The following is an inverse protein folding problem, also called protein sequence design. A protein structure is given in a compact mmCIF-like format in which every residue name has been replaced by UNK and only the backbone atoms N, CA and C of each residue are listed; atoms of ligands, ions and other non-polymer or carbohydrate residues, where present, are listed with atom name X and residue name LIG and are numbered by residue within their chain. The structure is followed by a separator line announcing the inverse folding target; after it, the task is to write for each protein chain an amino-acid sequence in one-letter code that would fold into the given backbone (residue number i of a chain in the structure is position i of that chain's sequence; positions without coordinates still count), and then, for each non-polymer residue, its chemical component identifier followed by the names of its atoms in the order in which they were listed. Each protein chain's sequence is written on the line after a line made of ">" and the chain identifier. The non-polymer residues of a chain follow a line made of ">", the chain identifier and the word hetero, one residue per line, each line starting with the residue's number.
data_IF_890584094406
#
_entry.id   IF_890584094406
#
_cell.length_a   1.000
_cell.length_b   1.000
_cell.length_c   1.000
_cell.angle_alpha   90.00
_cell.angle_beta   90.00
_cell.angle_gamma   90.00
#
_symmetry.space_group_name_H-M   'P 1'
#
loop_
_entity.id
_entity.type
_entity.pdbx_description
1 polymer ?
#
# COMPACT_ATOMS: atom_id res chain seq x y z
N UNK A 1 14.80 37.60 16.32
CA UNK A 1 13.60 37.49 17.24
C UNK A 1 13.05 36.81 17.84
N UNK A 2 13.75 36.01 18.94
CA UNK A 2 13.49 35.00 19.30
C UNK A 2 12.47 34.75 20.74
N UNK A 3 11.14 33.72 20.07
CA UNK A 3 10.43 33.70 20.69
C UNK A 3 10.29 31.89 20.71
N UNK A 4 11.42 31.08 21.55
CA UNK A 4 11.19 30.21 21.92
C UNK A 4 10.34 29.79 22.91
N UNK A 5 9.69 29.08 22.20
CA UNK A 5 8.21 28.13 23.20
C UNK A 5 8.52 28.27 25.23
N UNK A 6 6.98 28.41 25.37
CA UNK A 6 7.08 28.14 26.32
C UNK A 6 7.56 26.64 27.17
N UNK A 7 7.75 26.51 28.33
CA UNK A 7 8.41 24.89 28.46
C UNK A 7 7.26 23.73 28.78
N UNK A 8 7.81 22.90 28.32
CA UNK A 8 7.02 21.43 27.89
C UNK A 8 8.25 20.15 28.38
N UNK A 9 8.39 20.20 29.24
CA UNK A 9 9.51 18.71 29.81
C UNK A 9 9.26 18.01 29.60
N UNK A 10 7.72 17.88 29.28
CA UNK A 10 7.09 16.23 29.25
C UNK A 10 6.92 16.09 27.93
N UNK A 11 6.76 14.35 27.63
CA UNK A 11 6.18 14.07 26.21
C UNK A 11 4.64 13.90 26.50
N UNK A 12 3.97 14.28 25.60
CA UNK A 12 2.88 13.96 25.92
C UNK A 12 2.34 12.88 25.44
N UNK A 13 1.59 12.27 26.42
CA UNK A 13 0.67 11.06 26.48
C UNK A 13 -0.92 11.40 26.18
N UNK A 14 -1.58 10.70 25.13
CA UNK A 14 -2.95 10.98 25.29
C UNK A 14 -3.82 10.13 26.22
N UNK A 15 -4.41 10.97 26.95
CA UNK A 15 -5.38 10.14 28.24
C UNK A 15 -6.67 9.79 27.46
N UNK A 16 -6.67 8.44 27.81
CA UNK A 16 -7.92 7.48 27.25
C UNK A 16 -8.35 8.26 25.92
N UNK A 17 -7.89 6.96 24.96
CA UNK A 17 -8.96 6.91 23.53
C UNK A 17 -9.73 6.23 23.59
N UNK A 18 -10.91 6.52 23.00
CA UNK A 18 -12.02 5.23 22.23
C UNK A 18 -11.38 4.71 21.04
N UNK A 19 -10.86 5.19 20.39
CA UNK A 19 -10.28 5.19 18.61
C UNK A 19 -10.14 3.53 18.83
N UNK A 20 -8.81 3.24 19.92
CA UNK A 20 -8.38 1.93 19.37
C UNK A 20 -9.41 0.48 19.65
N UNK A 21 -10.46 0.58 20.75
CA UNK A 21 -11.75 -0.03 20.58
C UNK A 21 -12.60 -0.24 19.65
N UNK A 22 -12.74 0.99 18.96
CA UNK A 22 -14.08 1.17 18.25
C UNK A 22 -13.01 0.59 16.64
N UNK A 23 -11.44 0.97 16.62
CA UNK A 23 -11.00 -0.09 15.60
C UNK A 23 -11.06 -1.20 15.40
N UNK A 24 -10.86 -2.03 16.92
CA UNK A 24 -11.14 -3.80 17.24
C UNK A 24 -12.27 -3.95 16.52
N UNK A 25 -13.57 -3.60 16.94
CA UNK A 25 -14.85 -3.62 16.59
C UNK A 25 -14.98 -3.65 15.75
N UNK A 26 -14.41 -2.12 14.95
CA UNK A 26 -14.77 -2.27 13.19
C UNK A 26 -13.82 -3.42 12.11
N UNK A 27 -12.88 -3.99 12.18
CA UNK A 27 -11.98 -4.41 12.45
C UNK A 27 -12.56 -6.40 12.24
N UNK A 28 -13.06 -6.45 12.92
CA UNK A 28 -13.95 -8.09 13.48
C UNK A 28 -15.08 -7.40 12.56
N UNK A 29 -16.25 -6.35 12.17
CA UNK A 29 -17.11 -6.58 12.02
C UNK A 29 -16.90 -6.89 10.32
N UNK A 30 -15.63 -5.76 9.98
CA UNK A 30 -15.25 -5.60 8.35
C UNK A 30 -14.77 -7.09 8.11
N UNK A 31 -13.97 -7.50 8.84
CA UNK A 31 -13.61 -9.00 8.84
C UNK A 31 -14.77 -10.42 8.75
N UNK A 32 -15.52 -10.22 9.94
CA UNK A 32 -16.59 -10.90 9.47
C UNK A 32 -17.51 -10.98 8.24
N UNK A 33 -17.47 -9.71 7.71
CA UNK A 33 -18.41 -9.26 6.08
C UNK A 33 -17.95 -9.91 5.19
N UNK A 34 -16.32 -9.88 5.07
CA UNK A 34 -15.69 -10.56 4.21
C UNK A 34 -15.44 -12.17 4.11
N UNK A 35 -15.51 -12.64 5.09
CA UNK A 35 -15.94 -14.13 5.80
C UNK A 35 -16.87 -14.56 5.34
N UNK A 36 -18.28 -14.05 5.79
CA UNK A 36 -19.96 -14.27 5.08
C UNK A 36 -19.54 -13.94 3.90
N UNK A 37 -19.25 -13.46 2.82
CA UNK A 37 -19.39 -13.35 1.36
C UNK A 37 -18.62 -14.36 0.84
N UNK A 38 -17.38 -14.83 1.27
CA UNK A 38 -16.70 -15.93 0.56
C UNK A 38 -16.91 -17.48 0.98
N UNK A 39 -18.33 -17.18 1.78
CA UNK A 39 -18.70 -18.69 2.43
C UNK A 39 -20.30 -18.57 1.90
N UNK A 40 -20.57 -17.64 0.55
CA UNK A 40 -21.64 -17.82 0.38
C UNK A 40 -22.87 -17.76 1.19
N UNK A 41 -22.71 -16.95 2.50
CA UNK A 41 -23.56 -16.73 3.75
C UNK A 41 -24.00 -15.34 3.53
N UNK A 42 -23.75 -14.48 2.88
CA UNK A 42 -24.11 -13.30 2.25
C UNK A 42 -23.97 -13.12 1.63
N UNK A 43 -24.66 -12.23 0.89
CA UNK A 43 -23.98 -10.95 -0.83
C UNK A 43 -22.91 -9.95 -0.44
N UNK A 44 -22.65 -9.64 -1.31
CA UNK A 44 -21.30 -8.73 -1.54
C UNK A 44 -22.11 -7.75 -0.71
N UNK A 45 -22.89 -6.71 0.00
CA UNK A 45 -22.88 -6.14 0.99
C UNK A 45 -22.77 -6.00 2.20
N UNK A 46 -22.55 -7.38 2.54
CA UNK A 46 -22.03 -8.12 3.83
C UNK A 46 -20.55 -6.81 4.22
N UNK A 47 -19.90 -6.79 3.61
CA UNK A 47 -18.79 -6.00 4.07
C UNK A 47 -19.14 -3.85 4.44
N UNK A 48 -20.03 -3.55 3.43
CA UNK A 48 -20.57 -2.14 3.79
C UNK A 48 -20.35 -2.06 5.08
N UNK A 49 -21.03 -2.34 6.07
CA UNK A 49 -21.45 -1.92 7.96
C UNK A 49 -19.76 -1.62 7.90
N UNK A 50 -19.13 -2.83 7.88
CA UNK A 50 -17.56 -2.65 8.25
C UNK A 50 -16.96 -1.60 7.83
N UNK A 51 -17.10 -1.66 6.41
CA UNK A 51 -16.40 -0.27 5.39
C UNK A 51 -16.80 1.19 6.05
N UNK A 52 -17.99 1.38 6.10
CA UNK A 52 -18.74 2.48 6.88
C UNK A 52 -17.90 2.60 8.22
N UNK A 53 -17.43 1.50 8.84
CA UNK A 53 -17.33 1.72 10.32
C UNK A 53 -15.62 2.20 10.45
N UNK A 54 -14.61 2.03 9.34
CA UNK A 54 -13.55 1.70 9.00
C UNK A 54 -13.50 3.49 8.89
N UNK A 55 -14.26 3.96 7.43
CA UNK A 55 -14.40 5.07 7.29
C UNK A 55 -14.59 6.42 8.35
N UNK A 56 -15.52 5.95 9.44
CA UNK A 56 -15.88 6.61 10.37
C UNK A 56 -14.35 6.83 11.34
N UNK A 57 -13.81 5.51 11.56
CA UNK A 57 -12.89 5.14 12.33
C UNK A 57 -11.68 6.37 11.83
N UNK A 58 -11.19 6.14 10.62
CA UNK A 58 -9.86 7.17 10.06
C UNK A 58 -10.61 8.53 10.26
N UNK A 59 -11.86 8.78 9.74
CA UNK A 59 -11.86 10.23 10.26
C UNK A 59 -11.77 11.03 11.38
N UNK A 60 -12.41 10.55 12.12
CA UNK A 60 -12.80 10.79 13.61
C UNK A 60 -11.19 10.38 14.15
N UNK A 61 -10.30 9.62 14.13
CA UNK A 61 -9.52 9.49 14.63
C UNK A 61 -8.09 10.67 14.17
N UNK A 62 -8.06 10.87 13.39
CA UNK A 62 -7.43 11.83 12.10
C UNK A 62 -7.74 13.60 12.92
N UNK A 63 -8.99 13.68 12.71
CA UNK A 63 -9.40 14.53 13.05
C UNK A 63 -8.95 15.11 14.82
N UNK A 64 -9.07 14.08 15.90
CA UNK A 64 -8.18 14.10 17.13
C UNK A 64 -6.93 14.53 16.97
N UNK A 65 -5.88 13.46 16.41
CA UNK A 65 -4.59 13.65 16.11
C UNK A 65 -4.61 15.60 15.49
N UNK A 66 -5.26 16.06 14.10
CA UNK A 66 -5.18 17.28 14.44
C UNK A 66 -5.60 18.10 15.00
N UNK A 67 -6.44 18.50 15.46
CA UNK A 67 -7.37 18.87 16.58
C UNK A 67 -5.98 18.85 18.12
N UNK A 68 -5.48 18.44 18.52
CA UNK A 68 -4.36 17.44 19.36
C UNK A 68 -2.85 18.75 18.85
N UNK A 69 -2.85 18.51 17.39
CA UNK A 69 -2.02 19.22 17.13
C UNK A 69 -2.39 20.61 17.21
N UNK A 70 -3.03 21.28 16.53
CA UNK A 70 -3.98 22.57 16.87
C UNK A 70 -3.70 23.17 17.79
N UNK A 71 -4.08 22.62 19.24
CA UNK A 71 -3.98 22.51 20.66
C UNK A 71 -2.54 23.17 21.22
N UNK A 72 -1.52 22.81 20.19
CA UNK A 72 0.20 23.15 20.29
C UNK A 72 0.38 22.36 21.92
N UNK A 73 -0.69 20.53 21.91
CA UNK A 73 0.06 19.53 22.93
C UNK A 73 1.56 18.65 22.01
N UNK A 74 1.62 19.02 21.27
CA UNK A 74 2.63 18.02 20.69
C UNK A 74 4.40 18.60 20.96
N UNK A 75 5.11 18.70 21.44
CA UNK A 75 6.57 19.12 21.18
C UNK A 75 7.64 18.55 20.70
N UNK A 76 9.03 18.73 20.06
CA UNK A 76 9.83 18.81 18.85
C UNK A 76 10.09 16.95 19.21
N UNK A 77 10.19 16.69 20.78
CA UNK A 77 10.35 15.49 20.77
C UNK A 77 8.92 14.14 20.08
N UNK A 78 7.96 14.33 20.30
CA UNK A 78 6.96 13.82 19.73
C UNK A 78 6.87 14.20 18.30
N UNK A 79 7.26 15.23 17.79
CA UNK A 79 7.49 15.34 16.26
C UNK A 79 8.63 14.05 15.71
N UNK A 80 9.42 14.22 16.38
CA UNK A 80 10.37 13.36 16.10
C UNK A 80 10.03 11.46 16.24
N UNK A 81 9.36 11.28 16.94
CA UNK A 81 8.55 10.31 17.43
C UNK A 81 7.12 9.84 16.47
N UNK A 82 6.49 10.51 15.30
CA UNK A 82 5.99 10.83 14.80
C UNK A 82 6.56 10.34 13.39
N UNK A 83 7.41 11.28 12.92
CA UNK A 83 8.32 10.90 11.65
C UNK A 83 9.08 9.27 11.57
N UNK A 84 9.71 8.94 12.95
CA UNK A 84 10.42 7.71 13.39
C UNK A 84 9.06 7.27 12.77
N UNK A 85 7.68 6.95 13.36
CA UNK A 85 6.80 6.18 13.20
C UNK A 85 6.36 5.84 11.55
N UNK A 86 6.22 7.08 10.93
CA UNK A 86 6.17 7.37 9.77
C UNK A 86 7.38 6.40 8.97
N UNK A 87 8.53 6.35 9.27
CA UNK A 87 9.55 5.56 8.37
C UNK A 87 9.20 3.99 8.63
N UNK A 88 9.36 3.89 9.82
CA UNK A 88 8.82 2.38 10.36
C UNK A 88 7.87 1.82 9.80
N UNK A 89 7.06 2.35 9.24
CA UNK A 89 5.48 1.98 8.96
C UNK A 89 5.97 1.55 6.79
N UNK A 90 6.47 2.73 6.49
CA UNK A 90 6.85 3.40 5.38
C UNK A 90 8.08 1.73 4.92
N UNK A 91 8.90 1.31 5.93
CA UNK A 91 9.75 0.36 5.82
C UNK A 91 9.08 -1.38 5.94
N UNK A 92 8.05 -1.08 6.73
CA UNK A 92 6.93 -2.51 6.98
C UNK A 92 6.35 -2.71 5.42
N UNK A 93 6.03 -1.70 4.81
CA UNK A 93 5.38 -1.28 3.63
C UNK A 93 6.15 -2.19 2.57
N UNK A 94 7.58 -1.77 2.73
CA UNK A 94 8.56 -1.81 1.22
C UNK A 94 8.89 -3.81 1.82
N UNK A 95 8.86 -4.07 3.35
CA UNK A 95 8.86 -5.92 3.20
C UNK A 95 8.00 -6.20 2.83
N UNK A 96 6.83 -6.23 3.10
CA UNK A 96 5.78 -6.75 2.58
C UNK A 96 5.56 -7.01 1.01
N UNK A 97 5.86 -5.47 -0.09
CA UNK A 97 6.28 -5.63 -1.23
C UNK A 97 7.30 -6.45 -1.46
N UNK A 98 8.39 -6.38 -0.66
CA UNK A 98 9.60 -7.89 -0.77
C UNK A 98 9.10 -8.95 -1.17
N UNK A 99 8.12 -9.38 -0.39
CA UNK A 99 7.78 -11.27 -0.31
C UNK A 99 6.78 -10.83 -1.65
N UNK A 100 6.39 -10.34 -2.63
CA UNK A 100 5.56 -10.14 -3.96
C UNK A 100 7.21 -10.30 -4.68
N UNK A 101 8.23 -9.39 -5.08
CA UNK A 101 9.16 -9.81 -6.03
C UNK A 101 9.78 -11.22 -5.33
N UNK A 102 9.76 -11.20 -4.05
CA UNK A 102 10.09 -12.54 -3.56
C UNK A 102 9.61 -13.61 -4.19
N UNK A 103 8.55 -14.02 -4.56
CA UNK A 103 7.49 -14.91 -4.70
C UNK A 103 7.77 -14.82 -6.58
N UNK A 104 8.00 -13.67 -7.29
CA UNK A 104 8.04 -13.73 -8.49
C UNK A 104 9.43 -14.34 -9.24
N UNK A 105 10.51 -13.61 -7.81
CA UNK A 105 11.73 -14.56 -8.30
C UNK A 105 11.44 -15.82 -8.19
N UNK A 106 11.29 -16.33 -7.16
CA UNK A 106 11.18 -18.20 -6.95
C UNK A 106 10.35 -18.46 -7.81
N UNK A 107 9.44 -18.09 -8.47
CA UNK A 107 8.10 -18.81 -9.38
C UNK A 107 9.35 -18.44 -10.59
N UNK A 108 10.08 -17.65 -10.93
CA UNK A 108 10.52 -17.36 -12.61
C UNK A 108 11.96 -18.08 -12.64
N UNK A 109 12.92 -18.15 -11.25
CA UNK A 109 14.39 -18.68 -11.51
C UNK A 109 14.22 -19.83 -10.73
N UNK A 110 13.19 -20.66 -10.18
CA UNK A 110 13.26 -21.82 -8.98
C UNK A 110 12.20 -22.97 -9.89
N UNK A 111 10.87 -22.13 -9.45
CA UNK A 111 10.15 -23.25 -9.52
C UNK A 111 9.66 -23.45 -11.05
N UNK A 112 9.77 -22.86 -12.17
CA UNK A 112 9.39 -22.73 -13.78
C UNK A 112 10.76 -23.82 -14.34
N UNK A 113 12.06 -23.91 -13.41
CA UNK A 113 12.84 -24.85 -14.28
C UNK A 113 12.84 -25.93 -13.71
N UNK A 114 12.53 -25.98 -12.70
CA UNK A 114 11.99 -27.15 -11.66
C UNK A 114 11.21 -28.11 -12.27
N UNK A 115 9.59 -27.32 -13.11
CA UNK A 115 8.76 -27.85 -13.54
C UNK A 115 9.40 -28.81 -14.74
N UNK A 116 10.27 -27.98 -15.39
CA UNK A 116 10.76 -28.27 -16.48
C UNK A 116 12.07 -29.37 -16.93
N UNK A 117 12.07 -29.76 -15.44
CA UNK A 117 12.60 -31.15 -14.93
C UNK A 117 14.31 -30.81 -14.34
N UNK A 118 14.47 -29.61 -14.50
CA UNK A 118 16.08 -28.81 -14.07
C UNK A 118 16.34 -29.44 -12.80
N UNK A 119 17.82 -30.37 -12.93
CA UNK A 119 18.30 -30.69 -11.82
C UNK A 119 18.24 -32.26 -11.17
N UNK A 120 17.83 -32.58 -10.14
CA UNK A 120 17.17 -33.64 -9.15
C UNK A 120 15.51 -33.97 -10.25
N UNK A 121 14.91 -32.83 -10.51
CA UNK A 121 13.52 -32.88 -10.43
C UNK A 121 13.26 -33.43 -12.32
N UNK A 122 14.11 -34.14 -13.29
CA UNK A 122 13.98 -34.63 -14.59
C UNK A 122 12.82 -35.69 -14.26
N UNK A 123 12.10 -36.28 -13.36
CA UNK A 123 11.46 -37.12 -13.82
C UNK A 123 10.23 -36.67 -13.79
N UNK A 124 9.94 -35.30 -13.21
CA UNK A 124 8.68 -34.50 -13.37
C UNK A 124 8.29 -34.26 -15.02
N UNK A 125 9.66 -33.87 -15.90
CA UNK A 125 9.44 -33.70 -17.35
C UNK A 125 9.11 -35.04 -17.87
N UNK A 126 10.07 -36.36 -17.21
CA UNK A 126 9.21 -37.43 -18.21
C UNK A 126 8.17 -37.89 -17.76
N UNK A 127 8.04 -37.93 -16.67
CA UNK A 127 6.73 -38.56 -15.90
C UNK A 127 5.34 -37.84 -15.94
N UNK A 128 5.60 -36.28 -15.76
CA UNK A 128 4.36 -35.23 -15.45
C UNK A 128 3.97 -34.36 -16.64
N UNK A 129 4.61 -33.66 -17.07
CA UNK A 129 4.94 -32.47 -17.92
C UNK A 129 5.66 -32.49 -19.02
N UNK A 130 5.63 -33.38 -20.36
CA UNK A 130 6.58 -34.46 -21.26
C UNK A 130 6.61 -32.94 -22.16
N UNK A 131 5.47 -31.91 -22.19
CA UNK A 131 6.17 -31.09 -23.34
C UNK A 131 6.08 -29.26 -22.72
N UNK A 132 6.24 -29.35 -21.44
CA UNK A 132 6.49 -28.27 -20.94
C UNK A 132 8.08 -27.69 -20.96
N UNK A 133 8.00 -26.77 -21.57
CA UNK A 133 9.22 -25.78 -21.52
C UNK A 133 9.76 -24.96 -20.56
N UNK A 134 10.72 -24.49 -20.44
CA UNK A 134 10.59 -23.36 -19.03
C UNK A 134 11.07 -22.17 -19.49
N UNK A 135 9.89 -21.39 -20.75
CA UNK A 135 9.91 -20.16 -21.13
C UNK A 135 9.53 -19.33 -20.08
N UNK A 136 10.02 -18.09 -20.23
CA UNK A 136 9.43 -16.98 -19.36
C UNK A 136 8.63 -16.13 -20.37
N UNK A 137 7.76 -15.45 -20.36
CA UNK A 137 7.18 -15.92 -19.33
C UNK A 137 6.04 -17.10 -19.68
N UNK A 138 5.15 -17.36 -18.82
CA UNK A 138 4.39 -18.76 -18.82
C UNK A 138 3.36 -19.13 -18.10
N UNK A 139 2.76 -19.84 -18.58
CA UNK A 139 0.98 -20.37 -17.79
C UNK A 139 1.08 -21.18 -17.21
N UNK A 140 2.30 -22.34 -17.26
CA UNK A 140 2.95 -23.10 -16.31
C UNK A 140 1.99 -24.68 -16.98
N UNK A 141 2.60 -25.78 -16.93
CA UNK A 141 2.51 -26.70 -17.22
C UNK A 141 0.68 -27.44 -18.09
N UNK A 142 -0.17 -26.50 -17.02
CA UNK A 142 -1.49 -27.07 -16.87
C UNK A 142 -2.69 -25.52 -17.90
N UNK A 143 -1.81 -24.89 -18.47
CA UNK A 143 -1.49 -23.76 -19.39
C UNK A 143 -3.21 -22.90 -18.90
N UNK A 144 -2.92 -22.97 -17.53
CA UNK A 144 -3.80 -21.93 -17.11
C UNK A 144 -3.76 -20.94 -17.01
N UNK A 145 -5.11 -19.98 -18.05
CA UNK A 145 -4.73 -18.91 -18.67
C UNK A 145 -6.38 -17.95 -18.45
N UNK A 146 -6.85 -16.63 -18.44
CA UNK A 146 -8.03 -15.96 -18.80
C UNK A 146 -8.06 -16.20 -19.82
N UNK A 147 -8.10 -16.76 -21.27
CA UNK A 147 -8.74 -17.05 -22.30
C UNK A 147 -9.02 -18.82 -22.45
N UNK A 148 -10.16 -18.98 -23.04
CA UNK A 148 -10.34 -20.44 -23.37
C UNK A 148 -9.64 -20.67 -23.96
N UNK A 149 -8.26 -20.74 -25.16
CA UNK A 149 -7.28 -21.55 -25.34
C UNK A 149 -6.11 -21.27 -24.43
N UNK A 150 -5.94 -20.79 -23.31
CA UNK A 150 -5.09 -21.35 -22.04
C UNK A 150 -4.14 -19.84 -22.28
N UNK A 151 -4.33 -19.01 -23.65
CA UNK A 151 -3.59 -18.23 -23.70
C UNK A 151 -2.87 -17.20 -23.10
N UNK A 152 -1.84 -16.27 -22.28
CA UNK A 152 -1.77 -15.22 -21.81
C UNK A 152 -0.65 -14.25 -22.55
N UNK A 153 -1.44 -13.02 -22.52
CA UNK A 153 -0.71 -11.56 -23.47
C UNK A 153 -0.05 -11.27 -21.97
N UNK A 154 1.90 -10.50 -22.46
CA UNK A 154 2.03 -9.90 -21.89
C UNK A 154 1.57 -8.27 -21.74
N UNK A 155 1.41 -7.47 -20.46
CA UNK A 155 1.53 -6.24 -21.15
C UNK A 155 2.89 -5.27 -21.32
N UNK A 156 3.31 -5.20 -22.90
CA UNK A 156 4.24 -4.29 -22.83
C UNK A 156 4.87 -3.62 -22.39
N UNK A 157 6.20 -3.13 -21.94
CA UNK A 157 6.73 -1.82 -21.17
C UNK A 157 6.50 -0.56 -21.17
N UNK A 158 6.07 -0.15 -22.99
CA UNK A 158 6.15 0.88 -23.93
C UNK A 158 4.50 0.89 -23.95
N UNK A 159 3.80 2.31 -23.78
CA UNK A 159 2.39 2.81 -23.81
C UNK A 159 2.05 2.98 -22.06
N UNK A 160 0.96 2.07 -21.57
CA UNK A 160 0.73 2.58 -20.45
C UNK A 160 1.38 2.48 -18.93
N UNK A 161 1.70 1.41 -19.01
CA UNK A 161 2.79 1.53 -17.66
C UNK A 161 3.86 2.23 -18.14
N UNK A 162 4.38 3.12 -19.04
CA UNK A 162 5.09 3.88 -19.40
C UNK A 162 4.89 5.61 -18.87
N UNK A 163 3.39 5.73 -19.55
CA UNK A 163 2.74 6.45 -19.29
C UNK A 163 2.45 6.85 -17.57
N UNK A 164 2.27 5.86 -17.43
CA UNK A 164 2.06 6.01 -15.66
C UNK A 164 3.00 5.89 -14.93
N UNK A 165 4.46 5.61 -15.11
CA UNK A 165 5.83 6.00 -14.93
C UNK A 165 5.90 7.26 -14.55
N UNK A 166 5.48 8.49 -15.82
CA UNK A 166 5.87 9.50 -16.26
C UNK A 166 4.78 9.98 -15.04
N UNK A 167 3.50 9.98 -15.61
CA UNK A 167 3.01 10.78 -14.41
C UNK A 167 2.93 10.76 -12.43
N UNK A 168 3.34 9.94 -12.34
CA UNK A 168 3.93 9.18 -10.78
C UNK A 168 4.87 10.18 -10.78
N UNK A 169 6.39 10.25 -11.40
CA UNK A 169 7.06 10.99 -11.45
C UNK A 169 6.95 12.19 -11.51
N UNK A 170 6.22 12.54 -12.62
CA UNK A 170 5.59 14.15 -12.39
C UNK A 170 5.16 14.95 -11.27
N UNK A 171 4.11 13.41 -10.78
CA UNK A 171 3.29 13.80 -9.51
C UNK A 171 4.73 14.61 -8.11
N UNK A 172 5.71 13.20 -8.12
CA UNK A 172 6.94 13.45 -7.12
C UNK A 172 7.70 15.10 -7.48
N UNK A 173 7.21 15.11 -8.32
CA UNK A 173 8.31 16.67 -8.73
C UNK A 173 7.34 17.87 -8.11
N UNK A 174 6.15 17.70 -8.52
CA UNK A 174 4.89 18.70 -8.32
C UNK A 174 4.73 18.66 -6.74
N UNK A 175 4.72 17.77 -5.75
CA UNK A 175 4.92 17.52 -4.46
C UNK A 175 6.03 18.02 -4.03
N UNK A 176 7.35 18.16 -4.63
CA UNK A 176 8.30 18.70 -3.61
C UNK A 176 8.30 19.84 -3.90
N UNK A 177 7.87 20.51 -5.24
CA UNK A 177 7.59 22.20 -5.38
C UNK A 177 6.58 22.49 -4.19
N UNK A 178 5.38 22.01 -4.23
CA UNK A 178 4.34 22.21 -3.29
C UNK A 178 5.29 22.37 -1.70
N UNK A 179 5.92 21.78 -1.33
CA UNK A 179 6.62 21.07 -0.42
C UNK A 179 7.59 22.46 -0.13
N UNK A 180 8.57 22.85 -0.93
CA UNK A 180 9.82 23.70 -1.33
C UNK A 180 8.49 25.07 -0.88
N UNK A 181 7.43 24.98 -1.25
CA UNK A 181 6.53 27.10 -1.03
C UNK A 181 5.86 26.99 0.03
N UNK A 182 5.47 25.69 0.80
CA UNK A 182 4.97 25.98 1.85
C UNK A 182 6.65 26.37 3.01
N UNK A 183 7.60 26.05 2.85
CA UNK A 183 8.51 25.98 3.71
C UNK A 183 9.15 27.47 3.26
N UNK A 184 8.69 28.43 2.33
CA UNK A 184 8.97 29.72 1.79
C UNK A 184 7.66 30.20 1.99
N UNK A 185 6.61 29.78 2.95
CA UNK A 185 5.14 30.50 2.70
C UNK A 185 4.77 31.16 1.47
N UNK A 186 4.76 30.40 0.77
CA UNK A 186 4.07 31.01 -0.57
C UNK A 186 2.82 30.22 -0.40
N UNK A 187 1.83 30.56 0.12
CA UNK A 187 0.76 29.97 -0.32
C UNK A 187 0.07 29.47 -2.06
N UNK A 188 0.14 30.68 -2.70
CA UNK A 188 -0.26 30.65 -3.93
C UNK A 188 0.06 29.15 -4.93
N UNK A 189 1.36 29.17 -4.68
CA UNK A 189 2.32 28.33 -5.35
C UNK A 189 2.11 26.62 -4.58
N UNK A 190 2.16 27.20 -3.62
CA UNK A 190 1.49 25.23 -2.65
C UNK A 190 0.66 25.05 -2.93
N UNK A 191 -0.57 25.73 -3.01
CA UNK A 191 -2.02 25.19 -3.34
C UNK A 191 -1.87 24.77 -4.59
N UNK A 192 -1.67 25.50 -5.91
CA UNK A 192 -1.54 24.81 -6.93
C UNK A 192 -0.79 23.41 -7.41
N UNK A 193 0.45 23.38 -7.04
CA UNK A 193 0.99 22.28 -7.07
C UNK A 193 0.92 20.97 -6.15
N UNK A 194 -0.31 21.45 -5.13
CA UNK A 194 -0.86 20.40 -4.41
C UNK A 194 -1.81 19.83 -5.07
N UNK A 195 -2.93 20.98 -5.72
CA UNK A 195 -3.63 20.31 -6.89
C UNK A 195 -3.38 19.65 -7.57
N UNK A 196 -2.12 20.02 -8.40
CA UNK A 196 -2.01 19.12 -9.30
C UNK A 196 -1.42 18.14 -8.98
N UNK A 197 -0.48 17.21 -7.74
CA UNK A 197 0.10 16.15 -7.57
C UNK A 197 -1.71 15.64 -6.86
N UNK A 198 -2.26 16.18 -6.70
CA UNK A 198 -3.34 14.99 -6.95
C UNK A 198 -4.29 14.95 -7.84
N UNK A 199 -4.49 15.26 -9.21
CA UNK A 199 -5.08 15.32 -10.28
C UNK A 199 -3.87 14.59 -11.17
N UNK A 200 -2.53 14.45 -10.86
CA UNK A 200 -1.92 13.45 -11.15
C UNK A 200 -2.19 11.93 -10.51
N UNK A 201 -2.18 11.92 -9.79
CA UNK A 201 -2.66 10.72 -8.90
C UNK A 201 -3.86 10.10 -9.23
N UNK A 202 -4.83 11.01 -9.54
CA UNK A 202 -6.33 10.32 -9.59
C UNK A 202 -6.28 9.70 -10.86
#
# INVERSE_FOLDING_TARGET
>A
MTTHASSADHYYVPHSSPWPIYGSVTLFVLMLGVVSYLNDWAGGWSFLPGALMLAVLFAGWFSTVIAENQKGLYNLDVDRSFRMGMIWFIISEVAFFSVFFGALFYARQLSVPWLSGEGVKVFNNLLLWNEFDAAWPTNGPAAVGGREDGSFETIPAFGLPLINTIILLTSGVTITIAHRALRANNRGVLNIFLAATWLLGF
#
